data_IF_689522343420
#
_entry.id   IF_689522343420
#
_cell.length_a   1.000
_cell.length_b   1.000
_cell.length_c   1.000
_cell.angle_alpha   90.00
_cell.angle_beta   90.00
_cell.angle_gamma   90.00
#
_symmetry.space_group_name_H-M   'P 1'
#
loop_
_entity.id
_entity.type
_entity.pdbx_description
1 polymer ?
#
# COMPACT_ATOMS: atom_id res chain seq x y z
N UNK A 1 32.98 -17.47 15.04
CA UNK A 1 32.62 -16.36 13.55
C UNK A 1 32.71 -14.65 13.85
N UNK A 2 33.53 -14.30 12.90
CA UNK A 2 33.83 -13.04 13.21
C UNK A 2 32.65 -11.83 12.77
N UNK A 3 32.38 -11.71 14.07
CA UNK A 3 31.42 -10.15 14.28
C UNK A 3 31.74 -8.80 14.12
N UNK A 4 33.08 -8.90 12.90
CA UNK A 4 33.62 -7.07 12.00
C UNK A 4 33.19 -7.26 10.82
N UNK A 5 32.31 -8.12 10.24
CA UNK A 5 31.95 -7.97 8.55
C UNK A 5 30.54 -8.31 8.58
N UNK A 6 30.33 -7.61 7.68
CA UNK A 6 29.00 -7.46 7.05
C UNK A 6 28.60 -8.92 6.53
N UNK A 7 27.51 -9.64 6.62
CA UNK A 7 27.27 -11.37 6.38
C UNK A 7 25.93 -11.46 5.46
N UNK A 8 26.29 -12.13 4.01
CA UNK A 8 25.07 -12.11 3.66
C UNK A 8 24.82 -13.74 3.26
N UNK A 9 23.82 -13.87 3.43
CA UNK A 9 22.77 -15.71 2.88
C UNK A 9 22.17 -15.87 2.05
N UNK A 10 22.22 -16.47 0.68
CA UNK A 10 21.56 -16.67 0.20
C UNK A 10 20.92 -17.89 -0.35
N UNK A 11 19.71 -18.58 0.09
CA UNK A 11 19.30 -19.61 -0.19
C UNK A 11 18.25 -20.09 -1.27
N UNK A 12 18.15 -20.96 -2.21
CA UNK A 12 18.20 -21.88 -3.07
C UNK A 12 16.64 -22.17 -2.60
N UNK A 13 15.91 -22.36 -3.98
CA UNK A 13 13.85 -23.19 -3.71
C UNK A 13 14.78 -25.04 -4.06
N UNK A 14 14.61 -26.00 -3.26
CA UNK A 14 14.49 -27.23 -3.39
C UNK A 14 13.60 -27.65 -4.57
N UNK A 15 12.25 -26.64 -5.50
CA UNK A 15 11.53 -27.02 -5.80
C UNK A 15 11.30 -26.80 -7.56
N UNK A 16 12.69 -26.81 -8.02
CA UNK A 16 12.77 -26.55 -9.21
C UNK A 16 12.56 -27.74 -10.56
N UNK A 17 12.38 -29.00 -9.68
CA UNK A 17 11.92 -30.19 -10.28
C UNK A 17 10.29 -30.06 -11.00
N UNK A 18 9.93 -29.17 -10.74
CA UNK A 18 8.35 -28.87 -11.05
C UNK A 18 8.36 -28.01 -12.05
N UNK A 19 9.10 -26.89 -12.27
CA UNK A 19 9.49 -25.95 -13.63
C UNK A 19 9.40 -27.12 -15.03
N UNK A 20 10.26 -27.99 -14.35
CA UNK A 20 10.37 -29.16 -16.28
C UNK A 20 9.17 -29.45 -16.16
N UNK A 21 8.16 -29.81 -15.68
CA UNK A 21 6.83 -30.52 -16.00
C UNK A 21 6.03 -29.73 -16.63
N UNK A 22 6.07 -28.38 -16.03
CA UNK A 22 5.39 -27.22 -16.77
C UNK A 22 5.72 -26.26 -17.83
N UNK A 23 7.31 -26.70 -18.38
CA UNK A 23 7.48 -26.26 -19.56
C UNK A 23 7.44 -27.11 -20.61
N UNK A 24 7.25 -28.11 -20.35
CA UNK A 24 6.75 -29.13 -21.50
C UNK A 24 5.39 -29.17 -21.95
N UNK A 25 4.69 -28.43 -20.91
CA UNK A 25 3.29 -28.22 -21.47
C UNK A 25 2.77 -27.14 -21.63
N UNK A 26 3.64 -25.86 -21.59
CA UNK A 26 3.83 -24.22 -21.86
C UNK A 26 3.16 -24.25 -23.35
N UNK A 27 3.80 -24.98 -24.35
CA UNK A 27 3.62 -25.20 -25.59
C UNK A 27 1.86 -24.56 -26.49
N UNK A 28 0.79 -24.87 -25.29
CA UNK A 28 -0.41 -24.77 -25.80
C UNK A 28 -1.34 -23.68 -24.50
N UNK A 29 -0.43 -22.14 -23.87
CA UNK A 29 -1.09 -21.45 -23.02
C UNK A 29 -1.19 -20.45 -24.17
N UNK A 30 -2.06 -19.52 -24.24
CA UNK A 30 -2.67 -18.09 -24.41
C UNK A 30 -2.06 -16.81 -24.20
N UNK A 31 -1.35 -16.84 -23.04
CA UNK A 31 -0.51 -15.79 -22.29
C UNK A 31 0.36 -15.16 -22.42
N UNK A 32 0.47 -13.91 -23.25
CA UNK A 32 1.87 -13.42 -23.75
C UNK A 32 2.46 -13.01 -22.33
N UNK A 33 2.18 -12.70 -21.26
CA UNK A 33 2.97 -12.23 -20.16
C UNK A 33 4.04 -13.09 -19.57
N UNK A 34 3.03 -14.59 -19.16
CA UNK A 34 4.08 -15.66 -18.68
C UNK A 34 4.80 -16.20 -19.61
N UNK A 35 4.77 -15.74 -21.17
CA UNK A 35 5.92 -16.58 -21.89
C UNK A 35 7.62 -15.38 -21.71
N UNK A 36 7.08 -14.12 -21.63
CA UNK A 36 8.06 -12.80 -21.31
C UNK A 36 8.57 -13.12 -19.90
N UNK A 37 7.91 -13.97 -18.75
CA UNK A 37 8.69 -13.87 -17.57
C UNK A 37 9.44 -15.00 -17.44
N UNK A 38 8.96 -16.04 -18.33
CA UNK A 38 9.98 -17.37 -18.41
C UNK A 38 11.40 -17.30 -19.40
N UNK A 39 11.02 -16.49 -20.49
CA UNK A 39 12.15 -15.87 -21.10
C UNK A 39 13.34 -15.17 -20.85
N UNK A 40 12.43 -13.86 -19.70
CA UNK A 40 13.85 -12.80 -19.00
C UNK A 40 14.70 -13.96 -17.90
N UNK A 41 13.73 -15.36 -17.15
CA UNK A 41 14.07 -15.73 -16.49
C UNK A 41 15.14 -16.97 -16.88
N UNK A 42 15.37 -17.35 -17.77
CA UNK A 42 16.00 -18.48 -18.63
C UNK A 42 17.38 -17.66 -19.70
N UNK A 43 17.07 -16.63 -20.19
CA UNK A 43 18.16 -15.44 -21.12
C UNK A 43 18.86 -14.81 -19.54
N UNK A 44 18.51 -14.85 -18.29
CA UNK A 44 19.23 -14.41 -17.22
C UNK A 44 20.38 -15.60 -16.70
N UNK A 45 19.93 -17.24 -16.50
CA UNK A 45 20.71 -18.02 -15.99
C UNK A 45 21.65 -18.75 -17.53
N UNK A 46 21.00 -18.91 -18.21
CA UNK A 46 21.62 -19.88 -20.04
C UNK A 46 22.20 -18.63 -20.93
N UNK A 47 22.00 -17.25 -20.32
CA UNK A 47 22.32 -16.24 -22.05
C UNK A 47 21.14 -16.79 -23.19
N UNK A 48 21.23 -16.02 -23.73
CA UNK A 48 20.71 -16.16 -25.52
C UNK A 48 20.71 -18.18 -25.69
N UNK A 49 21.52 -19.00 -25.47
CA UNK A 49 21.91 -20.02 -25.62
C UNK A 49 20.99 -21.44 -25.10
N UNK A 50 19.66 -20.89 -24.32
CA UNK A 50 18.76 -21.55 -23.64
C UNK A 50 17.61 -22.32 -24.72
N UNK A 51 17.47 -20.88 -25.92
CA UNK A 51 16.54 -21.49 -26.74
C UNK A 51 17.41 -22.70 -27.34
N UNK A 52 18.57 -22.58 -27.77
CA UNK A 52 19.64 -24.12 -28.61
C UNK A 52 19.05 -25.02 -27.42
N UNK A 53 19.58 -25.25 -26.13
CA UNK A 53 19.82 -26.01 -25.25
C UNK A 53 17.99 -26.83 -25.19
N UNK A 54 17.29 -25.76 -24.96
CA UNK A 54 16.16 -26.68 -25.14
C UNK A 54 15.44 -27.12 -26.26
N UNK A 55 16.12 -26.65 -27.03
CA UNK A 55 15.59 -27.41 -28.53
C UNK A 55 16.09 -29.20 -28.89
N UNK A 56 17.44 -29.04 -28.28
CA UNK A 56 18.46 -30.40 -28.29
C UNK A 56 17.56 -31.09 -27.01
N UNK A 57 16.99 -31.41 -26.34
CA UNK A 57 16.31 -32.03 -25.13
C UNK A 57 17.04 -31.85 -24.08
N UNK A 58 18.29 -31.08 -23.59
CA UNK A 58 19.52 -30.85 -23.05
C UNK A 58 18.33 -30.63 -21.30
N UNK A 59 19.05 -31.31 -20.61
CA UNK A 59 19.13 -30.89 -19.25
C UNK A 59 19.19 -29.50 -18.59
N UNK A 60 18.67 -28.54 -18.76
CA UNK A 60 18.69 -27.18 -17.64
C UNK A 60 19.47 -27.41 -16.48
N UNK A 61 19.20 -28.35 -15.74
CA UNK A 61 19.82 -29.11 -14.68
C UNK A 61 21.13 -29.31 -14.20
N UNK A 62 21.89 -29.38 -15.54
CA UNK A 62 22.89 -30.25 -15.34
C UNK A 62 24.03 -29.54 -14.89
N UNK A 63 24.71 -29.86 -13.55
CA UNK A 63 25.42 -29.62 -12.87
C UNK A 63 26.59 -28.84 -13.81
N UNK A 64 27.43 -28.89 -14.91
CA UNK A 64 28.04 -28.26 -15.91
C UNK A 64 27.91 -26.89 -15.82
N UNK A 65 26.71 -26.47 -15.94
CA UNK A 65 26.15 -24.87 -16.29
C UNK A 65 26.38 -23.98 -14.49
N UNK A 66 26.55 -24.77 -13.46
CA UNK A 66 26.65 -24.12 -12.28
C UNK A 66 28.04 -24.01 -11.34
N UNK A 67 28.98 -24.55 -12.52
CA UNK A 67 30.33 -24.70 -12.11
C UNK A 67 30.59 -22.98 -11.00
N UNK A 68 30.20 -22.12 -11.41
CA UNK A 68 30.51 -20.86 -10.46
C UNK A 68 30.19 -21.08 -9.40
N UNK A 69 28.69 -21.81 -8.96
CA UNK A 69 27.78 -21.69 -8.21
C UNK A 69 27.70 -23.53 -7.91
N UNK A 70 28.30 -23.84 -7.14
CA UNK A 70 27.90 -25.50 -6.37
C UNK A 70 27.26 -25.55 -5.35
N UNK A 71 27.01 -24.33 -4.80
CA UNK A 71 26.02 -24.17 -3.66
C UNK A 71 24.66 -24.45 -3.83
N UNK A 72 24.44 -24.10 -5.16
CA UNK A 72 22.95 -23.58 -5.80
C UNK A 72 22.20 -25.81 -5.45
N UNK A 73 23.55 -26.75 -6.53
CA UNK A 73 23.73 -28.00 -6.93
C UNK A 73 22.70 -28.85 -5.76
N UNK A 74 23.54 -28.36 -4.79
CA UNK A 74 23.34 -28.93 -3.24
C UNK A 74 22.38 -28.52 -2.57
N UNK A 75 21.59 -27.05 -3.21
CA UNK A 75 20.56 -26.84 -1.79
C UNK A 75 21.61 -26.01 -0.86
N UNK A 76 22.72 -25.43 -0.75
CA UNK A 76 23.55 -24.72 0.26
C UNK A 76 23.43 -23.47 0.37
N UNK A 77 23.30 -22.58 1.56
CA UNK A 77 23.58 -21.29 1.59
C UNK A 77 24.94 -20.90 1.14
N UNK A 78 24.74 -20.19 0.10
CA UNK A 78 25.82 -18.98 -0.19
C UNK A 78 25.94 -18.13 0.73
N UNK A 79 26.86 -17.82 1.67
CA UNK A 79 27.80 -16.57 2.55
C UNK A 79 28.57 -16.09 1.41
N UNK A 80 28.17 -14.69 1.98
CA UNK A 80 29.22 -13.60 1.30
C UNK A 80 29.66 -12.59 2.29
N UNK A 81 30.73 -12.27 2.85
CA UNK A 81 31.65 -11.85 3.64
C UNK A 81 32.30 -10.17 2.85
N UNK A 82 31.74 -9.03 3.59
CA UNK A 82 32.50 -7.76 2.64
C UNK A 82 33.04 -6.85 3.94
N UNK A 83 33.90 -6.10 3.89
CA UNK A 83 34.28 -5.31 4.98
C UNK A 83 33.59 -3.89 5.16
N UNK A 84 33.11 -3.78 3.60
CA UNK A 84 31.97 -2.66 3.44
C UNK A 84 30.75 -2.78 2.79
N UNK A 85 29.65 -1.86 3.29
CA UNK A 85 28.23 -2.22 2.38
C UNK A 85 28.36 -1.84 0.85
N UNK A 86 29.56 -1.45 0.28
CA UNK A 86 29.61 -0.98 -1.04
C UNK A 86 30.12 -2.58 -1.91
N UNK A 87 31.30 -2.99 -1.23
CA UNK A 87 31.38 -4.08 -2.01
C UNK A 87 30.79 -5.56 -1.77
N UNK A 88 29.87 -5.39 -0.50
CA UNK A 88 28.78 -6.03 -0.45
C UNK A 88 27.84 -6.00 -1.38
N UNK A 89 27.57 -4.83 -1.68
CA UNK A 89 25.83 -4.79 -2.75
C UNK A 89 26.64 -4.86 -3.91
N UNK A 90 28.23 -5.19 -4.23
CA UNK A 90 29.22 -5.29 -5.82
C UNK A 90 28.49 -6.95 -6.03
N UNK A 91 29.11 -7.15 -4.74
CA UNK A 91 29.13 -9.16 -4.92
C UNK A 91 27.88 -9.25 -5.25
N UNK A 92 27.16 -8.46 -4.30
CA UNK A 92 25.54 -9.17 -4.41
C UNK A 92 24.30 -8.73 -5.45
N UNK A 93 24.67 -8.05 -5.98
CA UNK A 93 24.27 -7.39 -7.60
C UNK A 93 23.43 -8.35 -8.52
N UNK A 94 24.46 -9.63 -8.94
CA UNK A 94 24.15 -10.82 -9.58
C UNK A 94 23.20 -11.68 -9.11
N UNK A 95 22.61 -11.32 -7.74
CA UNK A 95 21.90 -12.23 -7.35
C UNK A 95 19.99 -11.49 -6.90
N UNK A 96 20.41 -10.19 -7.30
CA UNK A 96 18.91 -9.43 -6.55
C UNK A 96 18.65 -8.60 -8.03
N UNK A 97 19.79 -8.28 -9.01
CA UNK A 97 18.83 -6.98 -9.56
C UNK A 97 18.49 -7.74 -11.10
N UNK A 98 18.13 -7.33 -11.42
CA UNK A 98 17.61 -7.70 -13.15
C UNK A 98 18.48 -6.92 -14.10
N UNK A 99 18.89 -7.00 -15.01
CA UNK A 99 20.04 -6.38 -15.93
C UNK A 99 19.69 -4.71 -15.59
N UNK A 100 20.90 -4.26 -15.05
CA UNK A 100 20.76 -2.34 -15.64
C UNK A 100 21.13 -2.13 -16.60
N UNK A 101 21.38 -1.46 -17.93
CA UNK A 101 21.15 -1.12 -19.00
C UNK A 101 22.27 -0.33 -19.00
N UNK A 102 23.71 -0.63 -18.75
CA UNK A 102 24.89 0.02 -18.31
C UNK A 102 25.95 -1.18 -18.62
N UNK A 103 26.44 -1.14 -19.86
CA UNK A 103 27.87 -1.36 -19.86
C UNK A 103 28.63 -2.43 -19.20
N UNK A 104 27.77 -3.38 -19.13
CA UNK A 104 28.92 -4.93 -18.24
C UNK A 104 29.10 -5.79 -19.33
N UNK A 105 30.54 -6.29 -19.42
CA UNK A 105 31.09 -7.13 -20.15
C UNK A 105 29.64 -8.49 -20.97
N UNK A 106 29.78 -8.74 -21.48
CA UNK A 106 28.99 -9.63 -22.30
C UNK A 106 28.68 -11.24 -21.57
N UNK A 107 29.82 -11.38 -20.80
CA UNK A 107 30.58 -12.89 -20.11
C UNK A 107 29.87 -13.05 -18.48
N UNK A 108 28.66 -12.52 -18.27
CA UNK A 108 28.25 -12.61 -16.70
C UNK A 108 27.06 -13.24 -16.49
N UNK A 109 26.75 -14.22 -15.91
CA UNK A 109 25.48 -15.03 -15.63
C UNK A 109 24.58 -14.51 -14.26
N UNK A 110 23.65 -14.14 -14.66
CA UNK A 110 22.85 -13.64 -13.63
C UNK A 110 21.77 -14.79 -12.71
N UNK A 111 21.74 -14.84 -11.20
CA UNK A 111 21.47 -16.04 -10.19
C UNK A 111 19.99 -15.82 -10.01
N UNK A 112 19.38 -14.45 -9.89
CA UNK A 112 18.49 -13.74 -9.11
C UNK A 112 17.26 -14.81 -9.60
N UNK A 113 17.37 -15.52 -10.35
CA UNK A 113 15.51 -16.22 -10.80
C UNK A 113 15.95 -17.51 -9.63
N UNK A 114 16.64 -17.78 -8.95
CA UNK A 114 17.04 -18.99 -8.28
C UNK A 114 17.26 -18.53 -6.87
N UNK A 115 17.16 -17.85 -6.85
CA UNK A 115 17.31 -16.92 -5.42
C UNK A 115 15.65 -17.10 -4.24
N UNK A 116 15.42 -18.15 -3.27
CA UNK A 116 14.46 -17.74 -2.87
C UNK A 116 14.19 -16.88 -1.66
N UNK A 117 15.48 -16.09 -0.70
CA UNK A 117 15.49 -15.61 0.32
C UNK A 117 16.73 -15.51 0.67
N UNK A 118 17.09 -14.01 1.29
CA UNK A 118 17.55 -13.21 1.60
C UNK A 118 18.49 -12.67 2.86
N UNK A 119 19.37 -13.08 3.74
CA UNK A 119 19.33 -12.55 4.46
C UNK A 119 20.87 -11.77 4.77
N UNK A 120 20.69 -10.36 5.05
CA UNK A 120 21.65 -9.30 5.29
C UNK A 120 22.01 -9.50 6.95
N UNK A 121 22.94 -9.34 7.66
CA UNK A 121 23.40 -9.11 8.50
C UNK A 121 24.68 -7.90 8.93
N UNK A 122 24.20 -6.97 9.73
CA UNK A 122 24.64 -5.41 9.82
C UNK A 122 25.62 -5.76 11.23
N UNK A 123 26.97 -5.90 11.18
CA UNK A 123 27.53 -6.16 12.41
C UNK A 123 27.19 -4.67 12.95
N UNK A 124 28.08 -4.66 14.66
CA UNK A 124 28.00 -3.69 15.15
C UNK A 124 27.30 -2.59 15.11
N UNK A 125 25.47 -2.81 15.37
CA UNK A 125 24.32 -2.20 15.61
C UNK A 125 23.75 -2.38 16.64
N UNK A 126 24.00 -1.17 18.10
CA UNK A 126 23.33 -1.73 19.29
C UNK A 126 21.80 -1.44 19.21
N UNK A 127 21.14 -0.78 18.17
CA UNK A 127 19.65 -0.63 17.84
C UNK A 127 19.22 -1.77 17.36
N UNK A 128 19.34 -2.63 16.54
CA UNK A 128 19.18 -4.32 15.76
C UNK A 128 19.93 -5.16 16.39
N UNK A 129 20.37 -5.21 17.16
CA UNK A 129 20.62 -7.11 17.73
C UNK A 129 19.57 -7.63 17.92
N UNK A 130 18.11 -7.17 18.38
CA UNK A 130 16.89 -8.00 18.28
C UNK A 130 15.82 -7.17 17.46
N UNK A 131 16.39 -6.56 16.60
CA UNK A 131 15.01 -6.53 15.49
C UNK A 131 15.71 -7.24 14.16
N UNK A 132 14.81 -7.79 13.36
CA UNK A 132 14.55 -8.81 11.90
C UNK A 132 13.47 -7.88 11.22
N UNK A 133 14.35 -6.97 10.01
CA UNK A 133 13.53 -6.47 9.24
C UNK A 133 13.64 -7.65 8.08
N UNK A 134 12.21 -8.17 7.92
CA UNK A 134 12.08 -8.95 6.86
C UNK A 134 10.88 -7.68 5.57
N UNK A 135 11.39 -7.65 4.55
CA UNK A 135 11.34 -6.85 3.26
C UNK A 135 10.55 -8.21 2.37
N UNK A 136 9.50 -7.85 2.28
CA UNK A 136 8.78 -9.12 1.72
C UNK A 136 8.06 -7.91 0.32
N UNK A 137 8.17 -8.99 -0.75
CA UNK A 137 7.92 -8.71 -2.35
C UNK A 137 6.10 -8.61 -1.95
N UNK A 138 5.62 -6.83 -2.21
CA UNK A 138 4.58 -6.58 -2.58
C UNK A 138 4.04 -7.62 -3.68
N UNK A 139 2.41 -7.70 -3.35
CA UNK A 139 2.04 -8.74 -4.64
C UNK A 139 2.04 -7.63 -6.05
N UNK A 140 2.84 -8.06 -6.87
CA UNK A 140 3.27 -8.05 -7.99
C UNK A 140 4.36 -8.17 -8.98
N UNK A 141 5.21 -9.64 -7.94
CA UNK A 141 5.67 -10.24 -8.22
C UNK A 141 5.07 -10.93 -9.37
N UNK A 142 6.05 -11.52 -10.54
CA UNK A 142 5.58 -12.10 -11.92
C UNK A 142 5.20 -14.07 -11.37
N UNK A 143 5.63 -14.22 -10.27
CA UNK A 143 5.57 -15.46 -9.69
C UNK A 143 4.74 -15.68 -8.76
N UNK A 144 3.65 -16.20 -8.84
CA UNK A 144 2.51 -17.17 -7.98
C UNK A 144 2.56 -17.43 -6.97
N UNK A 145 3.94 -17.99 -7.00
CA UNK A 145 4.41 -18.88 -5.72
C UNK A 145 4.81 -18.13 -4.49
N UNK A 146 5.29 -16.94 -5.13
CA UNK A 146 6.14 -15.46 -3.85
C UNK A 146 4.88 -14.89 -3.25
N UNK A 147 3.97 -14.70 -4.30
CA UNK A 147 2.51 -14.17 -3.71
C UNK A 147 1.72 -14.68 -2.47
N UNK A 148 2.43 -15.88 -2.50
CA UNK A 148 1.63 -16.75 -0.78
C UNK A 148 2.67 -16.62 0.12
N UNK A 149 4.12 -16.31 -0.01
CA UNK A 149 5.05 -16.31 0.96
C UNK A 149 5.18 -15.54 2.09
N UNK A 150 4.33 -14.56 1.79
CA UNK A 150 3.89 -12.95 2.89
C UNK A 150 2.98 -13.90 3.80
N UNK A 151 1.64 -14.97 3.50
CA UNK A 151 1.05 -15.83 4.50
C UNK A 151 2.04 -16.43 5.67
N UNK A 152 3.01 -17.03 5.12
CA UNK A 152 3.19 -18.04 5.80
C UNK A 152 3.87 -17.01 7.13
N UNK A 153 5.23 -15.48 6.30
CA UNK A 153 5.89 -15.26 7.20
C UNK A 153 4.99 -14.17 8.34
N UNK A 154 4.09 -13.39 7.67
CA UNK A 154 3.11 -12.78 8.43
C UNK A 154 2.80 -13.23 10.08
N UNK A 155 2.52 -14.57 9.96
CA UNK A 155 2.30 -15.23 11.11
C UNK A 155 3.51 -15.35 12.45
N UNK A 156 4.63 -15.20 12.34
CA UNK A 156 5.78 -15.28 12.83
C UNK A 156 6.15 -13.75 13.16
N UNK A 157 5.70 -12.89 12.53
CA UNK A 157 6.24 -11.56 12.69
C UNK A 157 5.53 -11.01 14.23
N UNK A 158 6.26 -10.26 14.67
CA UNK A 158 5.68 -9.75 16.49
C UNK A 158 5.06 -8.20 15.32
N UNK A 159 5.89 -7.49 14.80
CA UNK A 159 5.00 -6.56 14.00
C UNK A 159 4.74 -6.84 12.50
N UNK A 160 3.85 -5.79 11.99
CA UNK A 160 3.52 -5.86 10.09
C UNK A 160 3.28 -4.44 10.02
N UNK A 161 4.14 -3.78 8.91
CA UNK A 161 4.55 -2.75 8.49
C UNK A 161 4.11 -2.65 7.09
N UNK A 162 2.23 -1.88 6.60
CA UNK A 162 1.87 -1.77 5.86
C UNK A 162 2.11 -0.48 5.06
N UNK A 163 3.01 -0.31 3.98
CA UNK A 163 3.35 0.86 3.35
C UNK A 163 2.73 1.37 2.23
N UNK A 164 2.35 2.45 2.01
CA UNK A 164 1.39 2.71 0.81
C UNK A 164 1.63 4.45 0.75
N UNK A 165 1.30 4.70 -0.46
CA UNK A 165 1.55 6.65 -0.97
C UNK A 165 0.30 6.97 -0.35
N UNK A 166 0.21 7.75 0.37
CA UNK A 166 -0.74 8.85 0.84
C UNK A 166 -1.94 9.26 0.14
N UNK A 167 -1.60 9.13 -1.45
CA UNK A 167 -2.55 9.87 -2.18
C UNK A 167 -3.33 8.30 -2.54
N UNK A 168 -2.92 7.71 -2.27
CA UNK A 168 -3.13 6.00 -2.83
C UNK A 168 -3.70 5.11 -1.26
N UNK A 169 -3.55 5.40 -0.40
CA UNK A 169 -3.77 4.35 1.03
C UNK A 169 -5.27 4.50 1.01
N UNK A 170 -6.27 5.20 0.75
CA UNK A 170 -7.54 4.55 0.71
C UNK A 170 -8.33 3.72 -0.24
N UNK A 171 -7.52 4.08 -1.72
CA UNK A 171 -8.03 3.28 -2.54
C UNK A 171 -7.09 1.78 -3.22
N UNK A 172 -6.16 1.76 -2.45
CA UNK A 172 -4.98 0.70 -2.56
C UNK A 172 -5.33 -0.43 -1.96
N UNK A 173 -6.09 -1.56 -3.02
CA UNK A 173 -6.72 -2.91 -2.70
C UNK A 173 -6.10 -3.68 -1.98
N UNK A 174 -4.47 -3.75 -2.53
CA UNK A 174 -3.69 -4.71 -1.96
C UNK A 174 -3.40 -4.26 -0.87
N UNK A 175 -3.15 -3.05 -0.03
CA UNK A 175 -3.08 -2.56 1.06
C UNK A 175 -4.01 -2.81 2.26
N UNK A 176 -5.32 -3.28 1.68
CA UNK A 176 -6.69 -3.37 2.62
C UNK A 176 -6.50 -4.87 2.37
N UNK A 177 -5.92 -5.82 1.52
CA UNK A 177 -6.11 -7.60 1.64
C UNK A 177 -5.04 -7.74 2.11
N UNK A 178 -4.30 -6.96 2.20
CA UNK A 178 -2.75 -7.41 3.32
C UNK A 178 -3.04 -7.44 4.92
N UNK A 179 -3.99 -5.88 4.89
CA UNK A 179 -4.28 -5.37 6.38
C UNK A 179 -5.14 -6.86 6.70
N UNK A 180 -6.31 -6.90 5.90
CA UNK A 180 -7.16 -8.11 6.46
C UNK A 180 -6.75 -9.45 6.63
N UNK A 181 -5.58 -9.39 5.55
CA UNK A 181 -4.68 -11.38 6.15
C UNK A 181 -4.08 -11.05 7.32
N UNK A 182 -3.10 -10.18 7.55
CA UNK A 182 -2.55 -9.74 8.81
C UNK A 182 -3.73 -9.62 10.13
N UNK A 183 -4.86 -8.92 10.17
CA UNK A 183 -5.97 -8.79 10.92
C UNK A 183 -6.34 -10.00 11.30
N UNK A 184 -6.36 -10.94 10.52
CA UNK A 184 -7.08 -12.39 10.60
C UNK A 184 -6.40 -13.34 11.36
N UNK A 185 -4.61 -13.27 11.64
CA UNK A 185 -3.74 -13.83 12.13
C UNK A 185 -3.81 -13.46 13.61
N UNK A 186 -4.14 -11.81 13.73
CA UNK A 186 -4.08 -11.34 15.24
C UNK A 186 -5.14 -12.42 15.82
N UNK A 187 -4.60 -12.50 17.53
CA UNK A 187 -5.95 -13.54 18.33
C UNK A 187 -6.22 -14.98 18.27
N UNK A 188 -6.19 -15.52 17.16
CA UNK A 188 -5.93 -16.86 16.70
C UNK A 188 -4.66 -17.63 16.76
N UNK A 189 -3.80 -17.28 17.58
CA UNK A 189 -2.16 -17.94 18.43
C UNK A 189 -1.51 -17.46 17.44
N UNK A 190 -1.41 -16.54 16.58
CA UNK A 190 0.09 -15.84 15.94
C UNK A 190 0.31 -14.88 16.63
N UNK A 191 1.64 -14.54 16.53
CA UNK A 191 2.64 -13.90 17.27
C UNK A 191 2.25 -12.36 16.98
N UNK A 192 1.52 -12.12 16.18
CA UNK A 192 1.24 -10.33 15.60
C UNK A 192 1.06 -9.53 16.47
N UNK A 193 1.35 -8.92 17.08
CA UNK A 193 0.79 -7.59 18.28
C UNK A 193 0.65 -6.41 17.45
N UNK A 194 0.88 -6.04 17.02
CA UNK A 194 1.06 -4.72 16.24
C UNK A 194 0.69 -4.49 14.67
N UNK A 195 0.15 -3.78 14.51
CA UNK A 195 -0.08 -3.74 12.52
C UNK A 195 0.33 -1.85 12.51
N UNK A 196 1.07 -1.63 11.60
CA UNK A 196 1.03 -0.02 11.18
C UNK A 196 0.73 0.44 10.33
N UNK A 197 -0.09 1.05 10.06
CA UNK A 197 -0.08 1.37 8.28
C UNK A 197 0.69 3.05 8.10
N UNK A 198 1.36 2.85 7.63
CA UNK A 198 2.59 3.86 7.09
C UNK A 198 2.31 4.64 5.55
N UNK A 199 1.70 5.53 5.64
CA UNK A 199 1.41 6.82 4.35
C UNK A 199 2.54 7.11 4.14
N UNK A 200 3.44 6.62 3.16
CA UNK A 200 4.57 7.72 2.66
C UNK A 200 4.13 8.87 1.48
N UNK A 201 5.64 9.79 1.35
CA UNK A 201 5.32 10.65 0.54
C UNK A 201 3.76 11.76 1.01
N UNK A 202 3.96 11.86 2.12
CA UNK A 202 3.51 12.94 2.63
C UNK A 202 3.58 14.37 2.34
N UNK A 203 4.85 14.69 1.72
CA UNK A 203 5.28 15.95 1.01
C UNK A 203 4.78 15.89 -0.22
N UNK A 204 4.01 15.14 -1.25
CA UNK A 204 3.29 15.03 -2.26
C UNK A 204 2.04 15.09 -1.91
N UNK A 205 1.30 15.90 -1.05
CA UNK A 205 0.03 15.68 -0.91
C UNK A 205 -0.07 17.10 -1.91
N UNK A 206 -0.13 17.08 -3.11
CA UNK A 206 -0.71 18.47 -4.44
C UNK A 206 -1.97 18.79 -3.53
N UNK A 207 -2.45 20.10 -3.16
CA UNK A 207 -3.36 20.77 -3.07
C UNK A 207 -3.97 20.52 -4.44
N UNK A 208 -4.70 19.43 -4.64
CA UNK A 208 -5.55 19.40 -5.90
C UNK A 208 -6.55 20.98 -6.22
N UNK A 209 -5.69 21.41 -7.44
CA UNK A 209 -6.19 23.07 -7.91
C UNK A 209 -7.83 22.25 -8.97
N UNK A 210 -8.30 22.89 -8.12
CA UNK A 210 -9.60 22.81 -8.40
C UNK A 210 -10.88 22.35 -9.68
N UNK A 211 -9.78 22.57 -10.65
CA UNK A 211 -10.12 22.56 -12.36
C UNK A 211 -9.83 21.43 -13.45
N UNK A 212 -9.04 20.75 -12.92
CA UNK A 212 -9.11 19.12 -13.78
C UNK A 212 -8.91 17.78 -13.00
N UNK A 213 -9.92 17.50 -12.67
CA UNK A 213 -10.23 16.55 -12.04
C UNK A 213 -10.86 15.71 -13.46
N UNK A 214 -9.77 14.76 -14.43
CA UNK A 214 -10.18 14.30 -15.44
C UNK A 214 -9.96 12.68 -14.70
N UNK A 215 -11.00 12.05 -14.79
CA UNK A 215 -11.19 10.46 -14.55
C UNK A 215 -9.92 9.82 -13.92
N UNK A 216 -9.61 10.66 -12.72
CA UNK A 216 -8.87 9.61 -11.38
C UNK A 216 -9.52 9.13 -10.71
N UNK A 217 -10.28 7.96 -10.89
CA UNK A 217 -10.89 7.48 -9.84
C UNK A 217 -10.51 7.51 -8.13
N UNK A 218 -10.60 8.35 -7.42
CA UNK A 218 -10.80 8.30 -6.19
C UNK A 218 -11.76 7.58 -5.96
N UNK A 219 -11.79 6.52 -5.79
CA UNK A 219 -12.96 5.80 -5.18
C UNK A 219 -13.50 5.99 -3.65
N UNK A 220 -15.02 5.84 -3.59
CA UNK A 220 -15.81 6.44 -2.95
C UNK A 220 -15.46 5.82 -1.47
N UNK A 221 -14.99 6.29 -0.43
CA UNK A 221 -15.27 5.95 1.00
C UNK A 221 -15.89 4.86 1.69
N UNK A 222 -15.16 3.63 1.41
CA UNK A 222 -16.04 2.37 1.24
C UNK A 222 -17.27 1.41 1.10
N UNK A 223 -17.70 2.86 0.21
CA UNK A 223 -19.49 2.84 -0.46
C UNK A 223 -20.60 2.26 0.47
N UNK A 224 -19.72 2.70 1.66
CA UNK A 224 -20.60 2.89 3.16
C UNK A 224 -21.84 4.15 3.11
N UNK A 225 -21.58 5.21 2.89
CA UNK A 225 -22.14 6.44 2.44
C UNK A 225 -23.36 6.29 1.14
N UNK A 226 -22.85 5.39 0.26
CA UNK A 226 -23.51 4.93 -1.10
C UNK A 226 -24.44 4.06 -1.07
N UNK A 227 -24.52 3.28 0.29
CA UNK A 227 -25.58 2.27 0.41
C UNK A 227 -27.13 2.42 0.94
N UNK A 228 -27.04 3.55 2.07
CA UNK A 228 -28.37 3.95 2.19
C UNK A 228 -29.53 3.86 1.11
N UNK A 229 -30.55 3.76 1.70
CA UNK A 229 -31.62 3.96 0.47
C UNK A 229 -32.98 4.64 1.28
N UNK A 230 -33.49 5.34 0.77
CA UNK A 230 -35.12 5.49 1.30
C UNK A 230 -35.95 4.31 0.59
N UNK A 231 -35.25 3.20 0.07
CA UNK A 231 -36.71 2.37 -0.83
C UNK A 231 -37.82 2.81 -1.39
N UNK A 232 -37.41 3.57 -1.88
CA UNK A 232 -37.87 4.85 -3.29
C UNK A 232 -38.59 3.68 -4.31
N UNK A 233 -37.61 3.18 -5.16
CA UNK A 233 -37.81 1.96 -6.03
C UNK A 233 -38.86 1.26 -5.87
N UNK A 234 -38.78 0.40 -4.65
CA UNK A 234 -39.88 -0.51 -4.53
C UNK A 234 -41.30 -0.01 -4.51
N UNK A 235 -41.09 1.46 -3.82
CA UNK A 235 -42.94 2.30 -3.79
C UNK A 235 -42.80 2.90 -4.78
N UNK A 236 -42.17 3.25 -5.73
CA UNK A 236 -42.28 3.77 -7.05
C UNK A 236 -43.06 2.65 -8.03
N UNK A 237 -42.79 1.03 -8.05
CA UNK A 237 -43.73 -0.15 -8.58
C UNK A 237 -45.13 -0.22 -8.25
N UNK A 238 -45.20 0.46 -7.00
CA UNK A 238 -46.55 0.20 -5.64
C UNK A 238 -47.45 0.89 -6.05
N UNK A 239 -47.10 2.16 -6.04
CA UNK A 239 -47.70 3.40 -5.86
C UNK A 239 -47.49 4.67 -7.09
N UNK A 240 -48.03 4.49 -8.58
CA UNK A 240 -48.08 4.82 -9.92
C UNK A 240 -48.59 6.29 -9.62
N UNK A 241 -49.43 6.96 -8.52
CA UNK A 241 -50.42 7.99 -8.31
C UNK A 241 -49.11 9.24 -7.15
N UNK A 242 -48.61 7.99 -6.52
CA UNK A 242 -46.94 9.01 -6.49
C UNK A 242 -45.67 9.44 -6.98
N UNK A 243 -45.56 9.01 -7.87
CA UNK A 243 -44.00 8.27 -8.97
C UNK A 243 -43.53 9.86 -8.59
N UNK A 244 -43.99 10.79 -8.97
CA UNK A 244 -43.22 11.83 -9.07
C UNK A 244 -42.54 12.22 -7.72
N UNK A 245 -43.24 12.40 -6.42
CA UNK A 245 -42.31 12.76 -5.35
C UNK A 245 -41.54 11.51 -4.62
N UNK A 246 -41.66 10.07 -5.03
CA UNK A 246 -40.75 9.11 -4.75
C UNK A 246 -39.50 9.54 -5.71
N UNK A 247 -39.81 9.84 -6.91
CA UNK A 247 -38.37 10.29 -8.05
C UNK A 247 -37.98 11.72 -7.81
N UNK A 248 -38.68 12.65 -6.96
CA UNK A 248 -37.73 13.88 -6.23
C UNK A 248 -37.22 13.20 -5.23
N UNK A 249 -37.77 12.35 -4.19
CA UNK A 249 -37.03 11.79 -3.03
C UNK A 249 -35.59 11.17 -3.46
N UNK A 250 -35.93 9.72 -4.69
CA UNK A 250 -34.74 9.17 -4.85
C UNK A 250 -33.90 10.35 -5.22
N UNK A 251 -33.87 12.02 -6.06
CA UNK A 251 -32.94 12.47 -6.53
C UNK A 251 -32.37 13.52 -5.08
N UNK A 252 -33.27 13.68 -4.29
CA UNK A 252 -32.70 14.33 -2.70
C UNK A 252 -31.13 13.24 -2.08
N UNK A 253 -32.18 12.05 -2.03
CA UNK A 253 -31.18 10.77 -1.94
C UNK A 253 -29.58 10.88 -2.19
N UNK A 254 -29.71 11.01 -3.78
CA UNK A 254 -28.22 11.32 -4.63
C UNK A 254 -27.53 12.41 -4.24
N UNK A 255 -28.12 13.31 -4.37
CA UNK A 255 -27.09 14.46 -3.83
C UNK A 255 -26.85 14.86 -2.45
N UNK A 256 -27.68 13.87 -1.51
CA UNK A 256 -27.24 13.57 -0.43
C UNK A 256 -26.06 13.09 -0.61
N UNK A 257 -26.24 11.51 -0.53
CA UNK A 257 -24.86 10.70 -0.99
C UNK A 257 -23.94 11.79 -1.55
N UNK A 258 -23.73 12.39 -2.65
CA UNK A 258 -22.42 12.93 -2.98
C UNK A 258 -22.08 14.44 -2.60
N UNK A 259 -23.29 14.91 -1.07
CA UNK A 259 -22.73 16.05 -0.43
C UNK A 259 -22.25 15.21 0.62
N UNK A 260 -22.43 14.15 1.07
CA UNK A 260 -21.91 13.58 2.18
C UNK A 260 -20.56 13.43 1.82
N UNK A 261 -20.38 12.48 1.13
CA UNK A 261 -19.04 12.04 0.38
C UNK A 261 -17.88 13.16 0.27
N UNK A 262 -18.69 14.02 -0.48
CA UNK A 262 -17.31 15.59 -0.27
C UNK A 262 -17.00 16.14 1.08
N UNK A 263 -18.31 16.43 1.85
CA UNK A 263 -17.63 16.47 3.29
C UNK A 263 -16.75 15.62 4.36
N UNK A 264 -16.56 14.60 4.06
CA UNK A 264 -16.15 13.62 4.69
C UNK A 264 -14.73 13.65 3.75
N UNK A 265 -14.70 13.35 3.05
CA UNK A 265 -13.28 13.86 1.58
C UNK A 265 -12.69 14.95 2.30
N UNK A 266 -12.97 15.69 2.42
CA UNK A 266 -12.44 17.44 2.92
C UNK A 266 -12.04 17.92 4.16
N UNK A 267 -13.11 17.12 5.14
CA UNK A 267 -12.75 16.84 6.64
C UNK A 267 -11.96 16.01 6.72
N UNK A 268 -11.67 15.00 6.07
CA UNK A 268 -10.63 14.32 6.75
C UNK A 268 -9.16 15.02 6.43
N UNK A 269 -9.05 15.44 5.38
CA UNK A 269 -7.55 16.24 4.93
C UNK A 269 -7.26 17.33 6.17
N UNK A 270 -8.71 17.93 6.87
CA UNK A 270 -8.07 18.94 7.66
C UNK A 270 -7.98 17.96 9.37
N UNK A 271 -8.83 16.88 9.20
CA UNK A 271 -8.08 16.09 10.53
C UNK A 271 -6.69 15.24 10.61
N UNK A 272 -6.49 15.15 9.41
CA UNK A 272 -4.78 14.34 9.24
C UNK A 272 -3.80 15.52 9.21
N UNK A 273 -4.37 16.44 8.95
CA UNK A 273 -3.08 17.88 9.21
C UNK A 273 -2.89 18.43 10.39
N UNK A 274 -4.41 18.48 11.37
CA UNK A 274 -4.49 18.53 12.77
C UNK A 274 -3.25 17.80 13.13
N UNK A 275 -2.43 16.75 13.05
CA UNK A 275 -1.79 16.02 13.67
C UNK A 275 -0.65 16.87 13.42
N UNK A 276 -0.26 16.95 12.37
CA UNK A 276 1.17 17.74 12.10
C UNK A 276 1.11 19.50 12.56
N UNK A 277 0.10 19.86 12.48
CA UNK A 277 -0.01 21.02 13.21
C UNK A 277 0.08 21.38 14.04
N UNK A 278 -0.60 20.36 15.29
CA UNK A 278 -0.09 20.14 16.78
C UNK A 278 1.05 20.15 16.62
N UNK A 279 1.68 18.83 16.35
CA UNK A 279 3.46 18.87 16.30
C UNK A 279 3.84 20.22 15.94
N UNK A 280 3.70 20.73 14.67
CA UNK A 280 4.55 21.90 14.58
C UNK A 280 4.30 23.37 15.77
N UNK A 281 3.49 23.18 16.15
CA UNK A 281 2.86 24.93 16.99
C UNK A 281 3.60 23.63 18.16
N UNK A 282 3.80 22.77 18.83
CA UNK A 282 4.33 22.33 20.08
C UNK A 282 6.20 22.70 19.81
N UNK A 283 6.72 22.01 18.66
CA UNK A 283 7.80 22.30 18.23
C UNK A 283 8.60 23.24 17.98
N UNK A 284 7.57 24.95 17.97
CA UNK A 284 7.44 26.05 17.60
C UNK A 284 8.75 26.69 18.20
N UNK A 285 8.54 26.70 19.89
CA UNK A 285 9.26 26.86 20.56
C UNK A 285 10.86 26.62 20.95
N UNK A 286 10.43 25.59 20.05
CA UNK A 286 12.33 24.77 20.81
C UNK A 286 13.33 25.33 19.19
N UNK A 287 12.50 25.82 18.09
CA UNK A 287 12.82 26.10 16.75
C UNK A 287 13.46 27.68 16.66
N UNK A 288 12.32 28.58 17.43
CA UNK A 288 12.48 29.79 17.96
C UNK A 288 13.90 29.89 18.87
N UNK A 289 14.09 29.00 19.66
CA UNK A 289 15.37 29.38 20.95
C UNK A 289 16.35 28.50 20.18
N UNK A 290 16.33 27.38 18.78
CA UNK A 290 17.91 27.11 18.14
C UNK A 290 17.97 27.90 17.34
N UNK A 291 16.84 29.23 16.59
CA UNK A 291 17.49 30.10 15.77
C UNK A 291 18.15 31.45 16.55
N UNK A 292 18.65 31.01 17.79
CA UNK A 292 19.02 32.30 18.38
C UNK A 292 20.37 32.02 18.12
N UNK A 293 20.98 30.97 18.49
CA UNK A 293 22.26 30.43 18.83
C UNK A 293 23.30 30.79 16.87
N UNK A 294 24.29 31.30 17.57
CA UNK A 294 25.47 31.92 16.68
C UNK A 294 27.13 31.78 17.51
N UNK A 295 27.76 31.64 16.25
CA UNK A 295 28.95 31.61 16.26
C UNK A 295 29.51 30.03 16.54
N UNK A 296 30.89 29.73 17.15
CA UNK A 296 31.32 28.71 16.97
C UNK A 296 30.76 27.65 18.53
N UNK A 297 30.46 26.70 18.19
CA UNK A 297 29.44 25.67 18.81
C UNK A 297 28.09 25.49 18.45
N UNK A 298 27.70 26.40 17.46
CA UNK A 298 26.13 26.55 17.74
C UNK A 298 25.50 25.59 17.11
N UNK A 299 26.13 24.85 16.28
CA UNK A 299 25.51 23.22 15.95
C UNK A 299 25.08 22.48 16.65
N UNK A 300 25.67 22.16 17.86
CA UNK A 300 25.70 21.12 18.56
C UNK A 300 24.66 22.01 19.92
N UNK A 301 24.82 23.46 20.41
CA UNK A 301 23.71 23.64 20.59
C UNK A 301 22.52 23.82 20.48
N UNK A 302 22.26 23.70 18.91
CA UNK A 302 20.87 24.08 18.17
C UNK A 302 20.47 22.14 18.36
N UNK A 303 21.51 21.36 17.96
CA UNK A 303 20.75 19.73 18.26
C UNK A 303 20.17 19.65 19.49
N UNK A 304 21.26 20.00 20.67
CA UNK A 304 20.78 19.58 22.01
C UNK A 304 19.29 20.33 22.45
N UNK A 305 19.28 21.48 21.91
CA UNK A 305 18.26 22.32 22.22
C UNK A 305 16.63 22.22 21.21
N UNK A 306 17.22 20.65 20.74
CA UNK A 306 15.78 20.62 19.66
C UNK A 306 15.68 18.98 20.67
N UNK A 307 17.14 18.38 20.78
CA UNK A 307 16.60 17.09 21.11
C UNK A 307 16.34 16.80 22.43
N UNK A 308 16.64 17.59 23.64
CA UNK A 308 15.83 18.27 25.13
C UNK A 308 14.50 18.43 24.69
N UNK A 309 14.12 19.44 23.91
CA UNK A 309 12.58 19.65 23.67
C UNK A 309 11.87 18.52 23.66
N UNK A 310 12.24 17.86 22.61
CA UNK A 310 11.22 16.61 21.81
C UNK A 310 11.34 15.73 23.42
N UNK A 311 12.47 15.35 23.63
CA UNK A 311 12.21 14.44 25.08
C UNK A 311 11.66 14.59 26.34
N UNK A 312 11.52 15.98 26.27
CA UNK A 312 10.79 16.73 27.48
C UNK A 312 9.57 16.76 27.32
N UNK A 313 8.71 16.91 25.89
CA UNK A 313 7.76 16.69 25.43
C UNK A 313 6.93 15.58 24.77
N UNK A 314 7.62 15.07 24.07
CA UNK A 314 7.27 13.98 23.29
C UNK A 314 5.96 13.30 23.57
N UNK A 315 5.54 12.94 24.82
CA UNK A 315 4.16 12.15 25.78
C UNK A 315 3.34 12.95 25.62
N UNK A 316 3.06 14.06 26.21
CA UNK A 316 2.02 15.26 26.35
C UNK A 316 2.49 15.73 24.60
N UNK A 317 3.00 16.49 23.94
CA UNK A 317 2.64 16.31 22.69
C UNK A 317 2.18 15.00 21.59
N UNK A 318 2.38 14.53 21.42
CA UNK A 318 2.03 13.30 20.68
C UNK A 318 0.15 12.73 21.92
N UNK A 319 0.03 12.57 22.40
CA UNK A 319 -1.07 12.25 23.06
C UNK A 319 -1.89 13.79 23.09
N UNK A 320 -1.84 15.10 23.05
CA UNK A 320 -2.50 16.67 22.30
C UNK A 320 -2.77 16.02 21.19
N UNK A 321 -1.81 15.56 19.98
CA UNK A 321 -2.01 15.44 18.97
C UNK A 321 -3.22 14.45 18.67
N UNK A 322 -3.02 13.47 19.36
CA UNK A 322 -4.47 12.14 19.63
C UNK A 322 -5.70 12.85 19.35
N UNK A 323 -5.55 13.47 20.61
CA UNK A 323 -6.58 14.10 21.31
C UNK A 323 -7.60 14.70 20.70
N UNK A 324 -6.68 15.86 19.68
CA UNK A 324 -6.92 16.76 19.15
C UNK A 324 -7.30 16.63 17.90
N UNK A 325 -6.73 15.08 16.91
CA UNK A 325 -7.48 14.40 16.07
C UNK A 325 -8.47 13.72 16.10
N UNK A 326 -8.78 13.21 17.61
CA UNK A 326 -9.71 12.14 17.76
C UNK A 326 -11.20 12.95 17.99
N UNK A 327 -10.76 14.68 18.70
CA UNK A 327 -11.98 15.41 18.85
C UNK A 327 -12.50 15.55 17.36
N UNK A 328 -12.08 15.99 16.48
CA UNK A 328 -12.28 16.53 15.07
C UNK A 328 -13.07 15.53 14.34
N UNK A 329 -12.74 14.20 14.76
CA UNK A 329 -13.10 12.47 13.72
C UNK A 329 -14.87 12.71 14.59
N UNK A 330 -14.89 12.95 15.92
CA UNK A 330 -16.22 13.16 16.86
C UNK A 330 -16.78 13.95 16.11
N UNK A 331 -16.56 15.35 15.66
CA UNK A 331 -16.96 16.67 15.41
C UNK A 331 -18.08 16.12 13.78
N UNK A 332 -16.78 15.53 12.93
CA UNK A 332 -17.09 14.97 11.89
C UNK A 332 -18.45 14.34 11.99
N UNK A 333 -18.58 13.17 12.71
CA UNK A 333 -19.37 12.18 12.73
C UNK A 333 -21.09 13.15 13.46
N UNK A 334 -20.70 14.05 14.06
CA UNK A 334 -22.07 14.86 14.49
C UNK A 334 -22.76 15.30 13.57
N UNK A 335 -21.54 16.34 12.57
CA UNK A 335 -21.93 17.17 11.48
C UNK A 335 -22.38 15.71 10.37
N UNK A 336 -22.03 14.79 9.55
CA UNK A 336 -22.68 13.87 8.96
C UNK A 336 -24.07 13.67 9.35
N UNK A 337 -24.04 13.21 10.66
CA UNK A 337 -25.46 12.90 11.45
C UNK A 337 -26.33 14.14 10.81
N UNK A 338 -26.22 15.15 11.41
CA UNK A 338 -26.77 15.82 11.60
C UNK A 338 -27.31 16.67 10.12
N UNK A 339 -26.25 16.55 8.97
CA UNK A 339 -26.57 17.01 7.92
C UNK A 339 -27.57 15.73 6.99
N UNK A 340 -27.37 14.82 7.37
CA UNK A 340 -28.32 13.81 6.90
C UNK A 340 -29.59 13.87 7.56
N UNK A 341 -29.73 13.90 8.59
CA UNK A 341 -30.87 13.58 9.42
C UNK A 341 -32.36 14.72 8.86
N UNK A 342 -31.45 16.19 8.80
CA UNK A 342 -32.05 17.45 8.84
C UNK A 342 -32.43 17.73 7.34
N UNK A 343 -31.85 17.29 6.44
CA UNK A 343 -31.79 17.01 4.80
C UNK A 343 -32.54 16.27 4.60
N UNK A 344 -32.70 15.08 5.18
CA UNK A 344 -33.41 14.16 4.75
C UNK A 344 -35.53 14.50 4.93
N UNK A 345 -35.59 14.73 6.55
CA UNK A 345 -36.60 15.09 6.87
C UNK A 345 -37.23 16.50 6.46
N UNK A 346 -36.46 17.49 5.91
CA UNK A 346 -36.87 18.40 4.60
C UNK A 346 -37.32 17.90 3.57
N UNK A 347 -36.86 17.08 2.86
CA UNK A 347 -36.84 16.41 1.68
C UNK A 347 -38.52 15.64 1.89
N UNK A 348 -38.11 14.70 3.03
CA UNK A 348 -39.99 14.23 2.90
C UNK A 348 -40.91 15.31 2.98
N UNK A 349 -40.62 16.03 4.07
CA UNK A 349 -41.95 17.20 4.39
C UNK A 349 -41.89 17.72 3.48
N UNK A 350 -41.11 18.01 2.35
CA UNK A 350 -41.41 19.03 1.17
C UNK A 350 -42.23 18.07 0.21
N UNK A 351 -42.06 16.83 0.05
CA UNK A 351 -42.68 15.69 -0.85
C UNK A 351 -43.72 15.44 -0.40
N UNK A 352 -44.47 15.66 1.21
CA UNK A 352 -45.74 16.06 1.45
C UNK A 352 -46.66 16.98 1.76
N UNK A 353 -45.78 18.04 1.36
CA UNK A 353 -46.39 19.30 1.14
C UNK A 353 -47.03 19.41 -0.15
N UNK A 354 -48.21 18.88 -0.22
CA UNK A 354 -49.64 19.32 -1.06
C UNK A 354 -49.95 20.48 -0.94
N UNK A 355 -49.57 21.96 -1.19
CA UNK A 355 -50.70 23.14 -0.93
C UNK A 355 -51.77 22.30 -1.67
N UNK A 356 -52.79 22.61 -0.90
CA UNK A 356 -54.51 22.91 -1.24
C UNK A 356 -54.91 23.23 -2.60
N UNK A 357 -53.52 23.71 -3.44
CA UNK A 357 -53.66 23.93 -4.48
C UNK A 357 -52.59 23.52 -5.94
N UNK A 358 -53.02 22.27 -6.72
CA UNK A 358 -52.91 21.63 -7.43
C UNK A 358 -51.44 21.33 -7.81
N UNK A 359 -50.88 20.60 -7.50
CA UNK A 359 -49.18 20.74 -7.76
C UNK A 359 -49.31 20.39 -9.79
N UNK A 360 -48.94 21.48 -10.78
CA UNK A 360 -49.27 21.24 -11.95
C UNK A 360 -48.79 19.89 -12.52
N UNK A 361 -49.80 19.23 -12.56
CA UNK A 361 -49.90 17.66 -13.73
C UNK A 361 -48.79 17.97 -15.04
N UNK A 362 -47.72 17.32 -14.39
CA UNK A 362 -46.74 17.52 -15.51
C UNK A 362 -46.17 16.16 -15.98
N UNK A 363 -47.40 15.47 -15.94
CA UNK A 363 -47.10 13.75 -16.28
C UNK A 363 -47.22 13.77 -17.84
N UNK A 364 -47.52 14.63 -18.37
CA UNK A 364 -47.17 15.09 -20.22
C UNK A 364 -46.07 15.23 -20.57
N UNK A 365 -45.30 16.45 -20.17
CA UNK A 365 -43.69 16.57 -20.15
C UNK A 365 -43.03 15.27 -19.01
N UNK A 366 -43.05 14.45 -19.09
CA UNK A 366 -42.40 13.10 -18.36
C UNK A 366 -42.33 12.36 -19.61
N UNK A 367 -43.61 12.41 -19.45
CA UNK A 367 -43.45 11.01 -21.00
C UNK A 367 -42.89 11.45 -22.10
N UNK A 368 -42.95 12.88 -23.40
CA UNK A 368 -41.68 13.54 -23.53
C UNK A 368 -40.61 13.34 -23.57
N UNK A 369 -40.29 13.67 -21.84
CA UNK A 369 -38.82 13.19 -21.91
C UNK A 369 -38.49 11.63 -21.62
N UNK A 370 -39.06 11.07 -21.48
CA UNK A 370 -38.86 9.15 -21.37
C UNK A 370 -38.55 8.51 -22.91
N UNK A 371 -39.09 9.38 -24.27
CA UNK A 371 -39.53 9.02 -25.76
C UNK A 371 -37.93 9.50 -26.08
#
# INVERSE_FOLDING_TARGET
MDNSKYVKKVCAPAAQKRAQKRAAGAAAAEDKNEYRDIKEKLSALYREEWKQKIQIHENLMNPRYFREMPEFINSKTKTLSADTAKELSEQFAKYTRTHSKQGGNKEESWYWPLVKSVTVKVPNNDLLQHVTLVDLPVNGDRNKSRDEMWKEIVGDCSAVWIVTDINRAASETEAWKILKGAASLIGNGGQCQYIHFICTKSDCIEEADDKQQTKGQCGPFNGVINSFSLGTEGLIEKYKDVELQLTFLKTEEDKMKTRLNRMIRDKNKLIYRSLTETIKTNMQTSYEKAATFSGPGSLDNMRFTLQKHVHDSKDTMFKQAGETMLKKLKDLKEEILGTLEETMMESIDLSLKTDDHSIPDVSAELVEVKS
#
